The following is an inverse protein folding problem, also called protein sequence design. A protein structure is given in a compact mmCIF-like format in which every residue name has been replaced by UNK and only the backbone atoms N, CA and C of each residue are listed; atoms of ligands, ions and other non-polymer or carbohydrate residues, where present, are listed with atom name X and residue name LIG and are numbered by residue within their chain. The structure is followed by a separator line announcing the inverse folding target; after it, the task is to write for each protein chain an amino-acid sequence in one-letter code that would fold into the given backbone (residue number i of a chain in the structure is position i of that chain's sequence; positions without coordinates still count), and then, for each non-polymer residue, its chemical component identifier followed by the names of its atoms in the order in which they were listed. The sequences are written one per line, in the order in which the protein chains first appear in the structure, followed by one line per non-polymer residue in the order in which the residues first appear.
data_IF_328029202271
#
_entry.id   IF_328029202271
#
_cell.length_a   1.000
_cell.length_b   1.000
_cell.length_c   1.000
_cell.angle_alpha   90.00
_cell.angle_beta   90.00
_cell.angle_gamma   90.00
#
_symmetry.space_group_name_H-M   'P 1'
#
loop_
_entity.id
_entity.type
_entity.pdbx_description
1 polymer ?
#
# COMPACT_ATOMS: atom_id res chain seq x y z
N UNK A 1 0.54 12.09 -3.98
CA UNK A 1 0.96 10.89 -3.59
C UNK A 1 0.53 11.11 -1.91
N UNK A 2 0.53 9.72 -1.32
CA UNK A 2 0.25 9.86 0.41
C UNK A 2 1.41 10.65 1.06
N UNK A 3 0.67 12.03 1.89
CA UNK A 3 2.40 11.54 3.02
C UNK A 3 2.64 10.45 3.87
N UNK A 4 4.28 10.44 3.57
CA UNK A 4 4.79 9.13 4.09
C UNK A 4 5.62 9.55 5.93
N UNK A 5 5.62 10.78 5.89
CA UNK A 5 5.96 10.97 7.11
C UNK A 5 4.85 11.10 8.53
N UNK A 6 3.58 11.94 7.89
CA UNK A 6 2.55 11.54 8.49
C UNK A 6 1.83 10.71 8.68
N UNK A 7 0.56 10.71 7.53
CA UNK A 7 -0.17 9.84 7.55
C UNK A 7 0.45 8.20 7.26
N UNK A 8 1.78 8.17 6.94
CA UNK A 8 2.61 6.98 6.40
C UNK A 8 2.67 6.20 7.40
N UNK A 9 3.17 6.96 8.79
CA UNK A 9 3.73 6.21 10.07
C UNK A 9 1.87 5.86 10.73
N UNK A 10 1.16 6.56 10.51
CA UNK A 10 0.34 5.83 11.27
C UNK A 10 -0.17 4.76 10.29
N UNK A 11 -0.07 4.66 9.01
CA UNK A 11 -0.03 3.37 8.48
C UNK A 11 0.90 2.24 9.01
N UNK A 12 1.96 2.36 9.27
CA UNK A 12 3.24 1.53 9.57
C UNK A 12 2.62 0.95 11.15
N UNK A 13 2.49 2.36 12.32
CA UNK A 13 2.13 1.77 13.47
C UNK A 13 0.58 0.49 12.99
N UNK A 14 -0.37 1.02 12.52
CA UNK A 14 -0.97 0.35 11.89
C UNK A 14 -1.37 -1.27 11.86
N UNK A 15 0.08 -1.18 10.68
CA UNK A 15 0.32 -2.79 10.33
C UNK A 15 1.04 -3.35 11.42
N UNK A 16 2.27 -2.82 11.60
CA UNK A 16 3.00 -3.60 13.01
C UNK A 16 1.95 -4.03 13.83
N UNK A 17 1.03 -2.80 14.83
CA UNK A 17 0.04 -3.64 15.92
C UNK A 17 -0.39 -4.59 15.55
N UNK A 18 -1.28 -4.30 14.85
CA UNK A 18 -2.58 -5.28 14.20
C UNK A 18 -1.55 -7.15 13.29
N UNK A 19 -0.55 -7.12 12.80
CA UNK A 19 0.11 -8.40 12.87
C UNK A 19 0.65 -8.64 14.18
N UNK A 20 0.99 -7.93 15.49
CA UNK A 20 1.25 -8.69 16.77
C UNK A 20 0.13 -9.14 17.44
N UNK A 21 -0.89 -8.79 16.87
CA UNK A 21 -2.16 -9.58 17.68
C UNK A 21 -2.79 -10.26 16.46
N UNK A 22 -2.45 -10.74 15.27
CA UNK A 22 -3.07 -11.60 14.75
C UNK A 22 -1.99 -11.52 13.23
N UNK A 23 -1.02 -12.54 13.22
CA UNK A 23 -0.11 -12.78 12.18
C UNK A 23 -0.46 -12.76 10.76
N UNK A 24 -1.98 -13.14 11.02
CA UNK A 24 -2.52 -13.70 9.40
C UNK A 24 -3.46 -11.87 9.04
N UNK A 25 -3.50 -11.31 10.06
CA UNK A 25 -4.20 -10.09 9.38
C UNK A 25 -4.22 -9.48 8.32
N UNK A 26 -5.12 -8.95 7.00
CA UNK A 26 -5.09 -8.70 6.17
C UNK A 26 -5.35 -7.37 6.05
N UNK A 27 -4.56 -6.50 5.57
CA UNK A 27 -4.62 -5.50 5.55
C UNK A 27 -4.48 -4.20 4.08
N UNK A 28 -5.00 -3.63 3.27
CA UNK A 28 -5.18 -2.73 2.62
C UNK A 28 -5.62 -1.70 2.31
N UNK A 29 -5.54 -0.70 1.38
CA UNK A 29 -5.67 0.90 1.43
C UNK A 29 -7.01 0.76 0.23
N UNK A 30 -7.78 2.12 0.40
CA UNK A 30 -8.90 2.65 -0.60
C UNK A 30 -9.02 3.79 -0.07
N UNK A 31 -9.42 4.14 -1.45
CA UNK A 31 -9.77 5.93 -1.18
C UNK A 31 -8.41 6.41 -3.14
N UNK A 32 -8.17 7.60 -2.70
CA UNK A 32 -7.60 7.95 -4.23
C UNK A 32 -6.34 7.34 -4.34
N UNK A 33 -5.67 7.32 -3.37
CA UNK A 33 -4.00 6.96 -2.67
C UNK A 33 -3.95 5.72 -3.58
N UNK A 34 -4.84 4.56 -3.30
CA UNK A 34 -4.96 3.26 -3.79
C UNK A 34 -4.78 2.95 -5.29
N UNK A 35 -4.69 4.39 -5.76
CA UNK A 35 -4.59 4.40 -7.25
C UNK A 35 -3.28 5.24 -7.85
N UNK A 36 -2.84 5.92 -7.08
CA UNK A 36 -1.46 6.62 -7.16
C UNK A 36 -0.12 5.57 -7.09
N UNK A 37 0.73 6.35 -8.10
CA UNK A 37 1.95 5.09 -8.23
C UNK A 37 2.51 5.19 -6.85
N UNK A 38 3.21 6.26 -6.29
CA UNK A 38 4.01 6.49 -5.70
C UNK A 38 3.43 6.06 -4.08
N UNK A 39 1.77 6.40 -4.07
CA UNK A 39 1.28 5.79 -2.91
C UNK A 39 1.31 4.09 -3.09
N UNK A 40 1.02 3.54 -3.79
CA UNK A 40 1.38 1.88 -3.72
C UNK A 40 2.78 1.67 -3.91
N UNK A 41 3.49 2.35 -4.14
CA UNK A 41 5.21 1.87 -3.90
C UNK A 41 5.05 1.67 -1.78
N UNK A 42 4.73 3.01 -1.36
CA UNK A 42 4.94 3.06 0.00
C UNK A 42 3.74 2.01 0.45
N UNK A 43 2.63 1.34 0.15
CA UNK A 43 1.76 0.18 0.16
C UNK A 43 2.81 -0.62 0.39
N UNK A 44 3.98 -1.21 -0.94
CA UNK A 44 4.30 -2.50 -0.82
C UNK A 44 5.21 -2.93 0.34
N UNK A 45 5.95 -1.50 0.36
CA UNK A 45 6.96 -0.83 1.32
C UNK A 45 6.75 -1.76 3.18
N UNK A 46 5.23 -0.58 2.97
CA UNK A 46 4.44 -1.25 4.37
C UNK A 46 4.10 -2.63 4.51
N UNK A 47 4.20 -3.44 3.47
CA UNK A 47 3.33 -4.81 3.35
C UNK A 47 2.12 -5.23 3.62
N UNK A 48 1.47 -3.78 2.90
CA UNK A 48 -0.32 -4.23 2.79
C UNK A 48 -0.12 -5.54 1.93
N UNK A 49 -1.64 -5.78 1.75
CA UNK A 49 -1.86 -6.93 0.97
C UNK A 49 -2.55 -6.75 -0.56
N UNK A 50 -3.43 -5.82 -0.93
CA UNK A 50 -3.96 -5.02 -1.38
C UNK A 50 -3.95 -3.43 -1.90
N UNK A 51 -3.87 -2.74 -2.86
CA UNK A 51 -5.20 -1.90 -2.86
C UNK A 51 -6.59 -1.74 -3.57
N UNK A 52 -7.36 -0.68 -3.32
CA UNK A 52 -8.38 -0.33 -3.63
C UNK A 52 -8.66 0.88 -4.79
N UNK A 53 -9.18 1.07 -5.59
CA UNK A 53 -9.21 2.17 -6.24
C UNK A 53 -10.19 2.33 -7.20
N UNK A 54 -10.96 3.88 -7.39
CA UNK A 54 -11.85 3.38 -8.93
C UNK A 54 -11.74 2.43 -9.68
N UNK A 55 -12.53 1.99 -10.71
CA UNK A 55 -12.69 0.74 -11.73
C UNK A 55 -11.58 1.70 -12.73
N UNK A 56 -11.62 2.56 -13.30
CA UNK A 56 -11.14 2.83 -14.56
C UNK A 56 -8.99 3.26 -13.50
N UNK A 57 -8.98 3.29 -12.65
CA UNK A 57 -7.91 3.25 -12.29
C UNK A 57 -6.82 1.99 -11.81
N UNK A 58 -7.34 1.20 -12.16
CA UNK A 58 -7.04 -0.19 -12.04
C UNK A 58 -6.10 -1.05 -12.89
N UNK A 59 -5.58 -0.38 -13.94
CA UNK A 59 -4.80 -0.50 -14.87
C UNK A 59 -3.89 -0.10 -14.35
N UNK A 60 -3.68 1.14 -13.77
CA UNK A 60 -2.66 1.91 -13.45
C UNK A 60 -2.13 1.38 -12.25
N UNK A 61 -3.09 1.04 -11.02
CA UNK A 61 -2.80 0.41 -9.92
C UNK A 61 -2.29 -1.33 -9.93
N UNK A 62 -2.30 -1.87 -10.93
CA UNK A 62 -1.71 -3.30 -11.22
C UNK A 62 -0.22 -3.12 -11.52
N UNK A 63 -0.42 -2.47 -12.72
CA UNK A 63 1.26 -2.03 -13.16
C UNK A 63 1.84 -1.40 -12.43
N UNK A 64 1.62 -0.11 -11.27
CA UNK A 64 2.28 0.39 -9.99
C UNK A 64 2.77 -0.88 -9.00
N UNK A 65 2.03 -1.49 -8.48
CA UNK A 65 2.01 -2.95 -7.38
C UNK A 65 3.04 -3.19 -8.07
N UNK A 66 3.35 -3.74 -9.95
CA UNK A 66 4.31 -4.66 -10.41
C UNK A 66 5.52 -4.00 -10.21
N UNK A 67 5.72 -2.35 -10.70
CA UNK A 67 6.71 -1.93 -10.46
C UNK A 67 7.55 -1.82 -8.73
N UNK A 68 6.70 -1.26 -8.37
CA UNK A 68 7.43 -1.38 -6.62
C UNK A 68 7.43 -2.61 -6.37
N UNK A 69 6.95 -3.69 -6.39
CA UNK A 69 7.44 -5.22 -6.55
C UNK A 69 9.01 -5.38 -7.07
N UNK A 70 9.01 -5.22 -8.52
CA UNK A 70 10.72 -5.12 -8.96
C UNK A 70 11.60 -4.64 -8.34
N UNK A 71 11.25 -2.87 -7.92
CA UNK A 71 12.19 -1.93 -6.99
C UNK A 71 12.55 -2.44 -6.35
N UNK A 72 11.59 -2.88 -4.81
CA UNK A 72 12.01 -3.48 -4.32
C UNK A 72 12.93 -4.55 -4.06
N UNK A 73 13.26 -5.73 -5.38
CA UNK A 73 13.53 -6.93 -5.18
C UNK A 73 15.24 -6.42 -6.08
N UNK A 74 15.57 -5.02 -6.52
CA UNK A 74 16.71 -5.14 -6.73
C UNK A 74 17.59 -4.08 -5.47
#
# INVERSE_FOLDING_TARGET
SIDERGVGELIKIATERGRMQKKSLKLGICGEHGGDPASIEFCEKAKLNYVSCSPYRVPIARLAAAQAYLKKKK
#
